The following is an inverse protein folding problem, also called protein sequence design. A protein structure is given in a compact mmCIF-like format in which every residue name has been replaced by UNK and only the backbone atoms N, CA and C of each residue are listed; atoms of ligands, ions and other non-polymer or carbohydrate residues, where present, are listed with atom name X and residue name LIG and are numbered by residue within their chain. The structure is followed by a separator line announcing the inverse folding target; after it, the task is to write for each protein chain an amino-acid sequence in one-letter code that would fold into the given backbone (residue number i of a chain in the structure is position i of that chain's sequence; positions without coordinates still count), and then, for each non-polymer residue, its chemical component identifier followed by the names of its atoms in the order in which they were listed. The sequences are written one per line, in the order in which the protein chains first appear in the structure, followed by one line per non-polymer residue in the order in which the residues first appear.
data_IF_284533902121
#
_entry.id   IF_284533902121
#
_cell.length_a   1.000
_cell.length_b   1.000
_cell.length_c   1.000
_cell.angle_alpha   90.00
_cell.angle_beta   90.00
_cell.angle_gamma   90.00
#
_symmetry.space_group_name_H-M   'P 1'
#
loop_
_entity.id
_entity.type
_entity.pdbx_description
1 polymer ?
#
# COMPACT_ATOMS: atom_id res chain seq x y z
N UNK A 1 -47.74 -24.73 19.64
CA UNK A 1 -45.90 -24.26 19.57
C UNK A 1 -46.09 -24.29 18.16
N UNK A 2 -46.39 -23.52 17.29
CA UNK A 2 -45.94 -23.42 15.80
C UNK A 2 -44.44 -23.16 15.56
N UNK A 3 -44.05 -24.19 15.59
CA UNK A 3 -42.04 -23.34 15.43
C UNK A 3 -42.00 -23.14 13.53
N UNK A 4 -41.58 -21.88 13.71
CA UNK A 4 -41.69 -21.13 12.31
C UNK A 4 -40.29 -21.01 11.89
N UNK A 5 -39.68 -22.51 11.07
CA UNK A 5 -38.73 -22.36 10.56
C UNK A 5 -38.59 -20.96 9.79
N UNK A 6 -37.50 -20.38 9.65
CA UNK A 6 -37.65 -19.25 9.20
C UNK A 6 -36.61 -19.39 7.32
N UNK A 7 -37.31 -19.95 6.55
CA UNK A 7 -36.57 -20.55 5.43
C UNK A 7 -35.36 -19.17 5.10
N UNK A 8 -34.12 -19.93 5.31
CA UNK A 8 -32.85 -19.09 4.58
C UNK A 8 -33.21 -18.83 3.18
N UNK A 9 -33.64 -17.43 2.62
CA UNK A 9 -33.05 -17.21 1.66
C UNK A 9 -32.54 -17.21 0.80
N UNK A 10 -32.39 -18.53 -0.09
CA UNK A 10 -31.09 -18.98 -1.10
C UNK A 10 -30.85 -17.63 -1.62
N UNK A 11 -30.04 -16.83 -1.30
CA UNK A 11 -29.44 -15.69 -2.09
C UNK A 11 -28.78 -16.29 -3.13
N UNK A 12 -29.01 -16.67 -4.44
CA UNK A 12 -28.07 -16.73 -5.36
C UNK A 12 -27.06 -16.38 -6.09
N UNK A 13 -25.76 -17.33 -5.99
CA UNK A 13 -24.48 -16.37 -6.17
C UNK A 13 -24.80 -15.68 -7.61
N UNK A 14 -24.25 -14.38 -7.64
CA UNK A 14 -23.37 -13.86 -8.87
C UNK A 14 -23.23 -14.21 -9.61
N UNK A 15 -23.63 -13.82 -11.08
CA UNK A 15 -22.90 -14.00 -12.33
C UNK A 15 -21.70 -13.14 -12.57
N UNK A 16 -20.80 -13.81 -13.16
CA UNK A 16 -19.45 -12.56 -13.44
C UNK A 16 -19.58 -12.34 -15.18
N UNK A 17 -19.23 -12.03 -15.48
CA UNK A 17 -18.99 -11.80 -17.05
C UNK A 17 -18.63 -10.77 -17.56
N UNK A 18 -17.10 -11.22 -18.24
CA UNK A 18 -16.15 -10.62 -19.09
C UNK A 18 -16.36 -9.56 -19.71
N UNK A 19 -16.42 -8.23 -19.91
CA UNK A 19 -16.75 -7.11 -20.81
C UNK A 19 -15.86 -6.87 -21.98
N UNK A 20 -14.41 -6.83 -21.30
CA UNK A 20 -13.27 -5.96 -21.86
C UNK A 20 -12.28 -6.93 -20.86
N UNK A 21 -10.30 -7.14 -21.28
CA UNK A 21 -9.81 -7.77 -20.55
C UNK A 21 -9.85 -6.67 -19.29
N UNK A 22 -10.48 -5.98 -19.41
CA UNK A 22 -10.08 -5.03 -17.88
C UNK A 22 -11.28 -4.76 -17.00
N UNK A 23 -12.42 -4.89 -17.68
CA UNK A 23 -13.66 -5.23 -17.07
C UNK A 23 -14.74 -6.25 -16.80
N UNK A 24 -15.29 -6.59 -15.61
CA UNK A 24 -16.37 -7.49 -15.26
C UNK A 24 -17.52 -7.05 -14.97
N UNK A 25 -18.76 -7.50 -15.28
CA UNK A 25 -20.22 -6.91 -15.35
C UNK A 25 -20.48 -7.99 -14.12
N UNK A 26 -20.90 -7.78 -13.03
CA UNK A 26 -21.72 -8.72 -11.69
C UNK A 26 -22.99 -8.39 -11.68
N UNK A 27 -23.74 -9.46 -11.88
CA UNK A 27 -25.06 -10.03 -12.18
C UNK A 27 -25.85 -10.52 -10.82
N UNK A 28 -27.06 -10.13 -10.38
CA UNK A 28 -27.68 -11.05 -9.76
C UNK A 28 -29.01 -11.23 -9.91
N UNK A 29 -29.38 -12.50 -10.14
CA UNK A 29 -31.04 -12.61 -10.45
C UNK A 29 -31.24 -12.03 -11.54
N UNK A 30 -30.53 -11.91 -12.80
CA UNK A 30 -30.46 -11.01 -13.97
C UNK A 30 -30.25 -9.69 -13.89
N UNK A 31 -30.03 -9.00 -13.02
CA UNK A 31 -30.17 -7.47 -12.60
C UNK A 31 -28.44 -6.94 -12.76
N UNK A 32 -28.11 -6.11 -13.52
CA UNK A 32 -26.59 -6.16 -13.32
C UNK A 32 -26.78 -5.04 -11.55
N UNK A 33 -25.97 -5.38 -11.22
CA UNK A 33 -25.24 -4.93 -9.46
C UNK A 33 -23.94 -4.05 -9.43
N UNK A 34 -23.08 -4.19 -10.48
CA UNK A 34 -22.25 -3.21 -10.65
C UNK A 34 -21.40 -3.99 -11.80
N UNK A 35 -19.82 -3.14 -11.04
CA UNK A 35 -18.54 -3.79 -12.26
C UNK A 35 -17.62 -3.83 -11.57
N UNK A 36 -16.25 -4.83 -11.79
CA UNK A 36 -15.21 -5.08 -11.31
C UNK A 36 -14.53 -4.44 -12.26
N UNK A 37 -13.26 -3.39 -12.31
CA UNK A 37 -12.47 -3.18 -13.11
C UNK A 37 -10.89 -3.61 -12.65
N UNK A 38 -10.00 -4.51 -13.12
CA UNK A 38 -8.93 -5.08 -13.55
C UNK A 38 -7.82 -3.84 -13.71
N UNK A 39 -6.32 -3.97 -12.86
CA UNK A 39 -5.57 -3.16 -13.59
C UNK A 39 -4.09 -3.86 -13.04
N UNK A 40 -2.97 -3.94 -13.74
CA UNK A 40 -1.72 -4.08 -13.53
C UNK A 40 -0.72 -3.20 -13.26
N UNK A 41 0.02 -3.37 -11.91
CA UNK A 41 1.02 -1.89 -11.54
C UNK A 41 2.38 -2.81 -12.78
N UNK A 42 2.97 -2.05 -13.65
CA UNK A 42 4.17 -2.81 -14.56
C UNK A 42 5.57 -2.78 -13.29
N UNK A 43 5.53 -2.13 -12.51
CA UNK A 43 6.28 -2.20 -10.82
C UNK A 43 6.01 -3.31 -9.93
N UNK A 44 4.49 -3.59 -10.28
CA UNK A 44 4.01 -4.43 -9.17
C UNK A 44 3.34 -5.82 -9.17
N UNK A 45 3.70 -6.67 -10.71
CA UNK A 45 2.91 -6.68 -11.29
C UNK A 45 2.17 -8.55 -11.22
N UNK A 46 2.57 -8.88 -9.89
CA UNK A 46 2.24 -9.95 -9.98
C UNK A 46 0.68 -10.25 -9.13
N UNK A 47 0.19 -9.28 -8.69
CA UNK A 47 -1.60 -9.20 -8.12
C UNK A 47 -1.82 -8.37 -9.67
N UNK A 48 -3.15 -9.01 -9.32
CA UNK A 48 -4.46 -8.00 -10.59
C UNK A 48 -5.06 -7.16 -9.63
N UNK A 49 -4.57 -6.16 -9.52
CA UNK A 49 -5.37 -4.76 -8.92
C UNK A 49 -6.69 -4.82 -9.59
N UNK A 50 -7.93 -4.86 -8.26
CA UNK A 50 -9.73 -4.80 -8.14
C UNK A 50 -10.04 -3.24 -8.01
N UNK A 51 -11.03 -2.81 -8.36
CA UNK A 51 -11.76 -1.59 -8.03
C UNK A 51 -13.16 -2.13 -8.16
N UNK A 52 -13.62 -2.14 -7.42
CA UNK A 52 -14.52 -2.50 -6.58
C UNK A 52 -16.05 -1.24 -7.11
N UNK A 53 -16.57 -1.55 -7.98
CA UNK A 53 -17.83 -0.75 -8.57
C UNK A 53 -19.30 -1.28 -8.44
N UNK A 54 -20.17 -1.54 -6.95
CA UNK A 54 -20.82 -2.20 -6.64
C UNK A 54 -22.08 -1.23 -5.97
N UNK A 55 -23.19 -2.07 -6.19
CA UNK A 55 -24.37 -1.25 -5.63
C UNK A 55 -24.57 -1.53 -4.28
N UNK A 56 -24.28 -3.04 -4.46
CA UNK A 56 -24.58 -3.80 -2.82
C UNK A 56 -23.60 -5.15 -2.68
N UNK A 57 -23.08 -4.93 -1.39
CA UNK A 57 -22.40 -5.77 -0.60
C UNK A 57 -22.73 -7.05 -0.03
N UNK A 58 -23.29 -8.26 -0.86
CA UNK A 58 -24.02 -9.22 0.19
C UNK A 58 -22.78 -10.51 0.40
N UNK A 59 -21.85 -10.56 1.59
CA UNK A 59 -21.02 -11.30 1.89
C UNK A 59 -20.99 -12.55 1.64
N UNK A 60 -22.64 -13.36 1.18
CA UNK A 60 -22.24 -14.63 0.65
C UNK A 60 -22.04 -14.89 -0.59
N UNK A 61 -21.98 -13.51 -1.18
CA UNK A 61 -20.90 -13.36 -2.83
C UNK A 61 -19.80 -13.43 -2.97
N UNK A 62 -19.44 -12.83 -2.16
CA UNK A 62 -17.81 -12.90 -1.52
C UNK A 62 -17.05 -13.84 -2.36
N UNK A 63 -17.32 -14.64 -1.50
CA UNK A 63 -16.13 -16.07 -2.02
C UNK A 63 -16.67 -16.58 -3.53
N UNK A 64 -18.26 -16.98 -3.64
CA UNK A 64 -17.45 -17.62 -5.37
C UNK A 64 -17.41 -16.10 -6.21
N UNK A 65 -17.60 -15.14 -5.95
CA UNK A 65 -17.22 -13.84 -7.06
C UNK A 65 -15.34 -14.33 -7.24
N UNK A 66 -15.31 -13.82 -5.87
CA UNK A 66 -13.60 -13.87 -5.82
C UNK A 66 -12.79 -15.18 -6.44
N UNK A 67 -13.39 -16.26 -6.20
CA UNK A 67 -12.75 -17.58 -6.98
C UNK A 67 -12.99 -17.63 -8.59
N UNK A 68 -14.17 -17.03 -8.71
CA UNK A 68 -14.52 -17.32 -10.01
C UNK A 68 -13.21 -16.04 -11.25
N UNK A 69 -13.06 -14.90 -10.07
CA UNK A 69 -12.44 -13.50 -10.87
C UNK A 69 -10.85 -14.23 -10.67
N UNK A 70 -10.57 -14.75 -9.15
CA UNK A 70 -9.30 -15.28 -9.73
C UNK A 70 -8.57 -16.80 -10.83
N UNK A 71 -10.12 -17.88 -10.95
CA UNK A 71 -9.66 -18.25 -11.62
C UNK A 71 -9.60 -17.96 -13.07
N UNK A 72 -10.53 -16.77 -13.39
CA UNK A 72 -10.15 -16.40 -14.36
C UNK A 72 -8.44 -15.52 -14.98
N UNK A 73 -8.73 -14.91 -13.77
CA UNK A 73 -7.38 -13.63 -14.00
C UNK A 73 -5.86 -14.75 -14.13
N UNK A 74 -6.15 -15.98 -13.18
CA UNK A 74 -4.45 -16.60 -12.90
C UNK A 74 -3.44 -16.23 -12.35
N UNK A 75 -4.06 -15.00 -11.36
CA UNK A 75 -3.22 -14.30 -10.04
C UNK A 75 -3.73 -13.86 -8.88
N UNK A 76 -3.08 -13.32 -7.88
CA UNK A 76 -3.39 -12.89 -7.00
C UNK A 76 -4.16 -11.91 -6.93
N UNK A 77 -5.42 -11.58 -6.26
CA UNK A 77 -5.88 -10.29 -6.22
C UNK A 77 -5.67 -9.50 -5.09
N UNK A 78 -5.59 -7.85 -5.59
CA UNK A 78 -5.41 -6.64 -4.59
C UNK A 78 -6.72 -5.71 -4.58
N UNK A 79 -7.07 -5.64 -3.24
CA UNK A 79 -7.73 -4.56 -3.48
C UNK A 79 -7.67 -3.31 -2.44
N UNK A 80 -7.45 -2.21 -2.66
CA UNK A 80 -7.26 -1.23 -1.80
C UNK A 80 -8.60 -0.30 -1.83
N UNK A 81 -8.72 -0.16 -0.20
CA UNK A 81 -9.95 0.27 0.08
C UNK A 81 -9.79 1.43 1.49
N UNK A 82 -10.68 2.45 1.46
CA UNK A 82 -10.68 3.08 2.82
C UNK A 82 -10.95 2.43 3.79
N UNK A 83 -9.81 2.37 5.36
CA UNK A 83 -9.81 1.88 6.70
C UNK A 83 -11.01 2.28 7.32
N UNK A 84 -12.00 3.14 6.83
CA UNK A 84 -13.26 3.49 7.27
C UNK A 84 -14.38 2.63 6.35
N UNK A 85 -14.47 2.17 5.36
CA UNK A 85 -15.10 1.43 4.58
C UNK A 85 -15.23 -0.03 5.14
N UNK A 86 -15.90 0.00 6.08
CA UNK A 86 -16.39 -1.99 6.72
C UNK A 86 -17.48 -2.27 5.87
N UNK A 87 -18.11 -2.24 5.08
CA UNK A 87 -18.63 -2.96 4.33
C UNK A 87 -17.75 -3.18 3.04
N UNK A 88 -17.13 -2.75 2.61
CA UNK A 88 -15.94 -3.18 1.65
C UNK A 88 -15.17 -4.21 2.77
N UNK A 89 -14.27 -4.32 3.50
CA UNK A 89 -13.86 -4.65 4.07
C UNK A 89 -14.60 -5.91 4.54
N UNK A 90 -15.38 -6.15 5.07
CA UNK A 90 -16.16 -7.27 5.46
C UNK A 90 -16.40 -8.05 4.18
N UNK A 91 -16.98 -7.50 2.99
CA UNK A 91 -17.05 -8.34 1.98
C UNK A 91 -15.95 -8.83 1.37
N UNK A 92 -14.82 -7.74 1.89
CA UNK A 92 -12.98 -8.33 0.89
C UNK A 92 -12.83 -10.16 2.05
N UNK A 93 -13.27 -9.50 3.11
CA UNK A 93 -12.67 -10.74 4.44
C UNK A 93 -13.43 -11.95 3.87
N UNK A 94 -15.05 -11.91 3.97
CA UNK A 94 -15.95 -12.96 3.77
C UNK A 94 -15.50 -13.36 1.92
N UNK A 95 -14.65 -12.84 0.96
CA UNK A 95 -13.92 -13.26 -0.03
C UNK A 95 -13.04 -13.89 0.04
N UNK A 96 -12.54 -13.83 1.58
CA UNK A 96 -11.16 -14.91 1.92
C UNK A 96 -9.42 -14.26 1.18
N UNK A 97 -10.11 -12.73 1.47
CA UNK A 97 -9.14 -11.86 1.42
C UNK A 97 -8.24 -11.56 3.27
N UNK A 98 -6.81 -11.40 2.66
CA UNK A 98 -6.17 -11.07 4.06
C UNK A 98 -5.72 -9.70 4.03
N UNK A 99 -6.01 -8.59 5.31
CA UNK A 99 -5.36 -7.41 5.28
C UNK A 99 -4.25 -7.29 5.26
N UNK A 100 -3.30 -7.10 4.44
CA UNK A 100 -1.71 -6.96 4.20
C UNK A 100 -0.80 -5.92 4.64
N UNK A 101 -1.93 -4.57 4.54
CA UNK A 101 -0.86 -3.51 4.97
C UNK A 101 -2.02 -2.19 5.36
N UNK A 102 -1.44 -1.13 6.04
CA UNK A 102 -2.24 0.10 6.13
C UNK A 102 -1.56 0.84 5.99
N UNK A 103 -1.89 1.66 4.98
CA UNK A 103 -1.24 2.67 4.58
C UNK A 103 -1.72 4.30 5.03
N UNK A 104 -0.87 5.17 6.07
CA UNK A 104 -1.06 6.12 6.59
C UNK A 104 -0.90 7.65 5.85
N UNK A 105 -1.61 8.42 5.36
CA UNK A 105 -1.22 9.79 4.54
C UNK A 105 -1.19 10.63 5.27
N UNK A 106 -0.25 11.04 5.29
CA UNK A 106 0.38 12.53 6.49
C UNK A 106 0.40 13.58 6.17
N UNK A 107 -0.02 14.93 6.66
CA UNK A 107 0.63 16.16 6.15
C UNK A 107 0.74 16.91 8.06
N UNK A 108 1.94 17.32 7.95
CA UNK A 108 2.56 17.62 9.20
C UNK A 108 3.01 18.97 9.45
N UNK A 109 2.98 19.93 10.55
CA UNK A 109 3.72 20.97 10.77
C UNK A 109 4.51 20.59 11.77
N UNK A 110 5.75 21.73 11.75
CA UNK A 110 6.90 21.64 12.85
C UNK A 110 5.77 21.64 14.00
N UNK A 111 4.74 22.04 14.16
CA UNK A 111 4.12 22.25 15.37
C UNK A 111 3.61 20.79 16.27
N UNK A 112 3.48 20.06 15.18
CA UNK A 112 3.21 18.81 15.36
C UNK A 112 4.46 17.88 15.93
N UNK A 113 5.54 17.79 15.68
CA UNK A 113 6.69 17.06 16.59
C UNK A 113 6.38 16.86 17.46
N UNK A 114 7.19 15.85 18.02
CA UNK A 114 6.94 15.13 19.40
C UNK A 114 8.29 15.06 19.76
N UNK A 115 9.18 15.88 20.78
CA UNK A 115 10.27 15.40 21.36
C UNK A 115 11.49 15.12 21.22
N UNK A 116 12.24 14.94 19.60
CA UNK A 116 12.88 14.34 18.83
C UNK A 116 13.78 15.72 19.06
N UNK A 117 14.99 15.47 19.48
CA UNK A 117 16.32 16.40 19.46
C UNK A 117 17.55 16.35 18.06
N UNK A 118 17.12 17.06 16.93
CA UNK A 118 18.10 16.87 15.90
C UNK A 118 19.17 16.80 16.35
N UNK A 119 20.72 16.49 16.66
CA UNK A 119 21.90 16.85 17.06
C UNK A 119 22.62 16.56 14.90
N UNK A 120 22.24 16.22 14.11
CA UNK A 120 23.30 16.46 13.03
C UNK A 120 22.19 16.58 11.94
N UNK A 121 23.15 17.46 11.13
CA UNK A 121 22.04 17.44 10.11
C UNK A 121 22.60 16.65 8.44
N UNK A 122 21.25 15.88 7.62
CA UNK A 122 21.30 15.08 7.01
C UNK A 122 22.50 15.55 5.89
N UNK A 123 23.21 15.03 5.12
CA UNK A 123 23.78 15.18 3.86
C UNK A 123 22.95 15.16 2.61
N UNK A 124 23.40 16.04 1.62
CA UNK A 124 22.07 16.03 0.10
C UNK A 124 23.03 15.80 -0.88
N UNK A 125 21.97 14.57 -1.53
CA UNK A 125 22.85 14.18 -3.00
C UNK A 125 21.75 14.57 -3.98
N UNK A 126 22.15 14.51 -5.18
CA UNK A 126 21.48 14.62 -6.43
C UNK A 126 21.64 13.16 -6.82
N UNK A 127 19.92 13.20 -8.46
CA UNK A 127 20.55 11.96 -9.18
C UNK A 127 21.69 12.44 -10.15
N UNK A 128 22.50 11.27 -10.37
CA UNK A 128 23.68 11.28 -10.71
C UNK A 128 25.03 11.02 -10.29
N UNK A 129 25.06 11.69 -8.75
CA UNK A 129 26.51 11.32 -8.44
C UNK A 129 26.30 9.79 -7.45
N UNK A 130 27.52 9.34 -7.16
CA UNK A 130 27.44 8.06 -6.15
C UNK A 130 27.08 7.58 -5.26
N UNK A 131 27.03 8.91 -4.57
CA UNK A 131 25.95 9.14 -3.28
C UNK A 131 24.58 8.76 -3.15
N UNK A 132 23.75 9.46 -4.31
CA UNK A 132 22.43 8.93 -4.86
C UNK A 132 22.03 7.49 -4.94
N UNK A 133 23.67 7.10 -6.26
CA UNK A 133 23.29 5.74 -6.43
C UNK A 133 23.59 4.73 -5.32
N UNK A 134 24.13 5.03 -4.07
CA UNK A 134 24.50 4.32 -3.01
C UNK A 134 23.38 4.28 -2.11
N UNK A 135 22.23 5.43 -2.06
CA UNK A 135 21.10 5.61 -1.90
C UNK A 135 19.93 4.73 -1.99
N UNK A 136 19.62 4.66 -3.82
CA UNK A 136 19.18 3.74 -4.06
C UNK A 136 18.98 2.66 -4.39
N UNK A 137 20.27 2.10 -4.48
CA UNK A 137 20.96 0.34 -3.65
C UNK A 137 20.09 0.28 -2.53
N UNK A 138 20.68 0.94 -1.34
CA UNK A 138 19.88 0.77 -0.29
C UNK A 138 18.30 0.81 0.01
N UNK A 139 17.34 1.75 -0.38
CA UNK A 139 16.15 1.78 -1.21
C UNK A 139 15.69 0.85 -1.41
N UNK A 140 16.09 0.29 -2.84
CA UNK A 140 15.62 -1.04 -3.47
C UNK A 140 15.72 -1.89 -2.81
N UNK A 141 16.99 -2.14 -1.97
CA UNK A 141 16.53 -3.48 -1.33
C UNK A 141 15.96 -3.67 0.04
N UNK A 142 16.15 -2.28 0.61
CA UNK A 142 14.72 -2.17 2.06
C UNK A 142 13.49 -2.38 1.42
N UNK A 143 13.07 -1.72 0.11
CA UNK A 143 11.65 -1.79 -0.29
C UNK A 143 11.27 -3.57 -0.55
N UNK A 144 12.24 -3.79 -1.71
CA UNK A 144 11.89 -5.08 -1.70
C UNK A 144 10.97 -5.95 -0.63
N UNK A 145 12.13 -5.67 0.62
CA UNK A 145 12.10 -6.64 1.89
C UNK A 145 10.48 -6.47 2.18
N UNK A 146 10.26 -5.17 2.26
CA UNK A 146 8.58 -4.38 3.25
C UNK A 146 7.90 -4.98 2.18
N UNK A 147 8.00 -4.94 1.03
CA UNK A 147 6.64 -5.15 0.04
C UNK A 147 6.85 -6.40 -0.55
N UNK A 148 7.31 -7.81 -0.01
CA UNK A 148 7.79 -9.24 -0.33
C UNK A 148 6.37 -9.83 -0.06
N UNK A 149 5.55 -9.56 0.80
CA UNK A 149 4.34 -10.09 1.46
C UNK A 149 3.11 -9.53 0.98
N UNK A 150 3.06 -8.21 -0.13
CA UNK A 150 2.13 -7.73 -0.42
C UNK A 150 1.61 -8.14 -1.68
N UNK A 151 3.11 -7.59 -2.53
CA UNK A 151 3.05 -7.14 -3.80
C UNK A 151 4.31 -6.87 -4.11
N UNK A 152 5.37 -8.38 -4.32
CA UNK A 152 6.85 -7.77 -4.32
C UNK A 152 7.19 -6.88 -5.90
N UNK A 153 8.08 -6.36 -5.50
CA UNK A 153 8.57 -5.03 -6.83
C UNK A 153 8.94 -6.14 -7.64
N UNK A 154 8.84 -5.99 -8.69
CA UNK A 154 9.09 -6.75 -10.36
C UNK A 154 10.11 -5.63 -11.08
N UNK A 155 9.71 -4.27 -10.74
CA UNK A 155 11.14 -3.19 -11.43
C UNK A 155 12.53 -3.97 -11.46
N UNK A 156 13.33 -3.65 -12.26
CA UNK A 156 14.84 -4.29 -11.86
C UNK A 156 15.42 -2.48 -11.43
N UNK A 157 16.05 -2.95 -10.78
CA UNK A 157 16.62 -1.86 -9.84
C UNK A 157 17.39 -0.45 -10.64
N UNK A 158 18.08 -0.09 -12.43
CA UNK A 158 17.76 0.85 -12.36
C UNK A 158 16.42 1.24 -12.78
N UNK A 159 15.48 0.91 -13.17
CA UNK A 159 14.13 1.20 -13.33
C UNK A 159 13.55 2.21 -12.25
N UNK A 160 13.58 0.82 -11.06
CA UNK A 160 13.12 1.50 -9.47
C UNK A 160 13.70 2.75 -9.82
N UNK A 161 14.83 3.06 -9.58
CA UNK A 161 15.93 3.89 -9.74
C UNK A 161 15.52 5.01 -10.49
N UNK A 162 15.24 4.96 -11.64
CA UNK A 162 14.38 6.25 -12.35
C UNK A 162 13.55 6.55 -12.20
N UNK A 163 12.30 6.38 -11.07
CA UNK A 163 11.07 6.23 -10.61
C UNK A 163 10.78 7.28 -9.07
N UNK A 164 12.37 7.66 -8.63
CA UNK A 164 12.45 8.23 -7.46
C UNK A 164 12.75 9.49 -7.63
N UNK A 165 12.43 10.67 -6.54
CA UNK A 165 13.03 12.04 -6.67
C UNK A 165 14.42 12.25 -6.72
N UNK A 166 14.54 13.21 -7.49
CA UNK A 166 15.98 13.74 -8.09
C UNK A 166 16.76 14.08 -6.73
N UNK A 167 16.23 14.45 -5.70
CA UNK A 167 16.89 14.74 -4.84
C UNK A 167 16.65 13.86 -3.47
N UNK A 168 17.97 13.50 -2.70
CA UNK A 168 18.22 12.04 -1.91
C UNK A 168 18.53 12.78 -0.39
N UNK A 169 18.05 12.96 0.83
CA UNK A 169 18.68 13.17 1.79
C UNK A 169 19.55 11.62 2.56
N UNK A 170 20.64 12.02 3.36
CA UNK A 170 21.15 10.89 3.97
C UNK A 170 22.07 11.04 4.99
N UNK A 171 22.44 9.69 5.41
CA UNK A 171 23.11 9.64 6.69
C UNK A 171 24.12 8.25 6.14
N UNK A 172 25.39 8.11 6.50
CA UNK A 172 26.67 7.42 6.50
C UNK A 172 27.78 7.37 6.91
N UNK A 173 28.01 6.13 7.40
CA UNK A 173 29.24 6.05 8.16
C UNK A 173 30.57 5.65 7.45
N UNK A 174 31.41 5.00 7.91
CA UNK A 174 32.96 4.23 7.62
C UNK A 174 32.32 2.75 6.98
N UNK A 175 31.26 2.20 7.04
CA UNK A 175 30.44 1.19 7.09
C UNK A 175 29.49 1.30 5.41
N UNK A 176 29.63 2.52 5.25
CA UNK A 176 28.58 2.75 4.48
C UNK A 176 27.21 4.00 4.46
N UNK A 177 25.85 3.39 3.79
CA UNK A 177 24.90 4.00 3.70
C UNK A 177 23.96 3.74 5.08
N UNK A 178 23.47 4.49 5.98
CA UNK A 178 23.07 4.18 7.12
C UNK A 178 21.26 4.27 6.63
N UNK A 179 20.80 5.76 6.80
CA UNK A 179 19.21 5.99 6.25
C UNK A 179 19.64 7.23 5.05
N UNK A 180 18.57 6.94 4.86
CA UNK A 180 18.20 7.55 3.28
C UNK A 180 16.55 8.23 3.56
N UNK A 181 16.55 9.59 2.74
CA UNK A 181 14.75 9.64 2.40
C UNK A 181 15.11 10.48 1.13
N UNK A 182 14.23 10.23 0.49
CA UNK A 182 14.40 10.72 -0.60
C UNK A 182 12.90 11.46 -0.73
N UNK A 183 13.32 12.68 -1.42
CA UNK A 183 12.11 13.86 -1.20
C UNK A 183 11.94 14.84 -2.48
N UNK A 184 11.04 15.07 -2.64
CA UNK A 184 10.49 16.30 -4.18
C UNK A 184 9.65 17.38 -3.26
N UNK A 185 9.63 18.62 -3.23
CA UNK A 185 9.09 19.28 -2.46
C UNK A 185 8.98 19.62 -1.06
N UNK A 186 7.69 19.17 -1.09
CA UNK A 186 7.64 19.02 0.57
C UNK A 186 7.27 17.67 0.97
N UNK A 187 7.14 16.90 -0.31
CA UNK A 187 6.97 15.54 0.13
C UNK A 187 8.15 14.47 0.57
N UNK A 188 8.13 13.82 1.46
CA UNK A 188 9.26 12.81 1.86
C UNK A 188 8.22 11.53 1.17
N UNK A 189 8.97 11.12 0.18
CA UNK A 189 8.19 10.02 -0.81
C UNK A 189 9.01 8.64 -0.32
N UNK A 190 9.88 8.46 0.59
CA UNK A 190 10.47 7.48 0.51
C UNK A 190 11.73 7.44 1.71
N UNK A 191 11.58 6.28 2.51
CA UNK A 191 12.74 6.48 3.59
C UNK A 191 12.64 4.93 3.69
N UNK A 192 14.21 5.14 4.28
CA UNK A 192 15.10 3.77 4.00
C UNK A 192 15.65 3.61 5.22
N UNK A 193 16.43 2.57 5.87
CA UNK A 193 17.39 2.69 7.06
C UNK A 193 18.31 1.12 7.32
N UNK A 194 19.26 1.00 7.08
CA UNK A 194 20.43 0.10 7.85
C UNK A 194 20.02 -0.74 8.94
N UNK A 195 19.62 0.35 9.78
CA UNK A 195 19.67 0.56 11.53
C UNK A 195 18.33 1.04 12.22
N UNK A 196 16.95 0.80 12.25
CA UNK A 196 16.10 1.49 12.75
C UNK A 196 16.56 1.98 14.57
N UNK A 197 17.10 1.60 15.11
CA UNK A 197 17.48 2.02 15.91
C UNK A 197 18.19 3.40 16.27
N UNK A 198 18.57 4.16 15.13
CA UNK A 198 19.57 5.52 15.19
C UNK A 198 18.18 6.39 14.00
N UNK A 199 17.29 5.30 13.53
CA UNK A 199 16.51 5.95 12.80
C UNK A 199 15.53 7.17 12.59
N UNK A 200 15.09 7.49 13.87
CA UNK A 200 14.07 8.40 14.62
C UNK A 200 14.90 9.81 14.43
N UNK A 201 16.64 9.92 14.84
CA UNK A 201 16.95 10.90 14.98
C UNK A 201 17.06 11.66 13.67
N UNK A 202 17.38 10.65 12.58
CA UNK A 202 17.58 10.79 11.13
C UNK A 202 16.26 11.47 10.52
N UNK A 203 15.43 10.81 10.71
CA UNK A 203 13.99 11.58 10.48
C UNK A 203 13.53 12.77 10.80
N UNK A 204 13.68 12.83 12.38
CA UNK A 204 13.86 14.39 13.11
C UNK A 204 14.63 14.99 12.22
N UNK A 205 15.74 14.84 11.52
CA UNK A 205 16.41 16.22 11.31
C UNK A 205 16.17 15.86 9.74
N UNK A 206 15.77 14.94 9.16
CA UNK A 206 15.21 15.23 7.39
C UNK A 206 14.00 16.37 7.72
N UNK A 207 12.95 16.01 8.52
CA UNK A 207 11.65 17.09 9.06
C UNK A 207 11.75 18.64 8.61
N UNK A 208 13.32 18.55 10.35
CA UNK A 208 13.62 19.77 10.16
C UNK A 208 14.46 20.86 9.31
N UNK A 209 14.93 19.54 8.06
CA UNK A 209 15.36 20.53 7.05
C UNK A 209 14.38 20.67 6.16
N UNK A 210 13.20 20.41 5.94
CA UNK A 210 11.87 20.43 4.89
C UNK A 210 11.71 21.87 5.84
N UNK A 211 11.05 21.93 7.31
CA UNK A 211 10.45 22.95 7.91
C UNK A 211 10.74 24.44 7.65
N UNK A 212 12.61 24.62 7.12
CA UNK A 212 13.26 25.49 6.58
C UNK A 212 12.50 26.01 5.07
N UNK A 213 11.88 25.64 4.60
CA UNK A 213 11.38 26.11 3.39
C UNK A 213 9.77 25.72 3.17
N UNK A 214 9.28 25.01 3.78
CA UNK A 214 7.42 24.36 3.58
C UNK A 214 7.24 25.25 5.20
N UNK A 215 5.61 25.06 5.26
CA UNK A 215 4.95 25.42 6.65
C UNK A 215 4.40 23.85 6.84
N UNK A 216 3.95 23.17 5.62
CA UNK A 216 4.06 21.48 6.09
C UNK A 216 4.62 21.05 5.29
N UNK A 217 4.77 19.53 5.67
CA UNK A 217 5.24 18.53 4.52
C UNK A 217 4.15 16.92 4.91
N UNK A 218 4.82 16.02 3.54
CA UNK A 218 3.74 15.40 3.41
C UNK A 218 4.20 14.04 3.12
N UNK A 219 3.48 12.96 3.70
CA UNK A 219 4.34 11.80 3.32
C UNK A 219 3.06 10.65 3.57
N UNK A 220 3.66 9.63 3.12
CA UNK A 220 2.81 8.13 3.77
C UNK A 220 3.82 7.20 4.39
N UNK A 221 3.35 6.73 5.00
CA UNK A 221 3.37 5.31 6.06
C UNK A 221 2.75 4.57 6.17
N UNK A 222 3.29 3.48 5.90
CA UNK A 222 2.59 1.48 5.92
C UNK A 222 3.34 0.94 7.10
N UNK A 223 2.38 0.66 7.81
CA UNK A 223 2.32 -0.02 8.81
C UNK A 223 3.37 -1.66 9.01
N UNK A 224 3.68 -2.15 7.60
CA UNK A 224 4.84 -3.24 7.36
C UNK A 224 5.84 -2.35 7.35
N UNK A 225 5.78 -0.78 6.73
CA UNK A 225 7.49 -0.48 7.04
C UNK A 225 8.03 0.34 8.31
N UNK A 226 8.55 -0.47 8.74
CA UNK A 226 9.49 0.17 9.83
C UNK A 226 10.34 1.97 10.33
N UNK A 227 10.81 1.95 9.30
CA UNK A 227 11.38 3.58 8.74
C UNK A 227 9.66 4.49 8.65
N UNK A 228 8.91 4.21 7.76
CA UNK A 228 7.90 5.03 7.77
C UNK A 228 7.25 5.25 9.04
N UNK A 229 7.00 4.26 9.53
CA UNK A 229 5.99 4.24 11.05
C UNK A 229 7.02 4.60 12.08
N UNK A 230 8.69 4.71 12.21
CA UNK A 230 9.19 5.62 12.89
C UNK A 230 8.73 7.19 12.50
N UNK A 231 8.82 7.28 11.24
CA UNK A 231 8.74 9.23 10.99
C UNK A 231 7.31 9.30 11.25
N UNK A 232 6.46 8.37 11.02
CA UNK A 232 4.98 9.19 11.30
C UNK A 232 4.76 9.16 12.78
N UNK A 233 5.65 8.49 14.15
CA UNK A 233 5.72 8.26 15.08
C UNK A 233 6.65 9.69 15.97
N UNK A 234 7.06 10.28 15.15
CA UNK A 234 7.58 11.91 15.14
C UNK A 234 6.73 12.81 15.03
N UNK A 235 5.10 12.39 15.24
CA UNK A 235 4.19 13.65 15.08
C UNK A 235 3.06 13.12 15.58
N UNK A 236 2.25 14.03 16.71
CA UNK A 236 1.30 13.38 17.48
C UNK A 236 -0.17 13.88 16.46
N UNK A 237 0.10 14.33 15.26
CA UNK A 237 -0.89 14.58 14.63
C UNK A 237 -1.05 14.65 13.14
N UNK A 238 -1.68 15.33 11.96
CA UNK A 238 -1.62 14.91 10.79
C UNK A 238 -1.98 14.32 10.30
N UNK A 239 -2.82 13.26 10.49
CA UNK A 239 -3.07 11.96 9.61
C UNK A 239 -4.39 12.62 9.16
N UNK A 240 -4.44 12.36 7.33
CA UNK A 240 -5.17 12.80 6.72
C UNK A 240 -6.45 11.30 6.10
N UNK A 241 -5.68 10.84 6.07
CA UNK A 241 -6.66 9.33 5.61
C UNK A 241 -5.40 7.69 5.81
N UNK A 242 -6.73 6.69 6.07
CA UNK A 242 -5.71 5.57 5.93
C UNK A 242 -6.03 5.01 4.78
N UNK A 243 -5.89 4.11 4.18
CA UNK A 243 -6.08 2.89 3.06
C UNK A 243 -5.44 1.72 3.51
N UNK A 244 -6.50 0.48 3.63
CA UNK A 244 -5.99 -0.46 3.70
C UNK A 244 -6.10 -1.13 2.45
N UNK A 245 -4.72 -2.44 2.40
CA UNK A 245 -4.33 -3.25 1.03
C UNK A 245 -4.91 -4.55 1.37
N UNK A 246 -5.86 -5.04 0.79
CA UNK A 246 -6.57 -6.38 1.09
C UNK A 246 -6.37 -7.53 0.06
N UNK A 247 -5.50 -8.67 0.31
CA UNK A 247 -4.79 -9.42 -0.73
C UNK A 247 -5.56 -10.85 -1.18
N UNK A 248 -5.57 -11.34 -1.66
CA UNK A 248 -6.46 -12.85 -2.06
C UNK A 248 -5.29 -13.63 -2.72
N UNK A 249 -4.30 -14.17 -1.60
CA UNK A 249 -3.27 -15.40 -2.71
C UNK A 249 -3.59 -16.75 -3.52
N UNK A 250 -4.36 -17.60 -2.71
CA UNK A 250 -4.77 -18.44 -3.23
C UNK A 250 -6.31 -18.73 -3.72
N UNK A 251 -5.97 -18.23 -4.98
CA UNK A 251 -6.74 -19.36 -6.09
C UNK A 251 -6.60 -21.00 -6.19
N UNK A 252 -7.21 -21.25 -5.43
CA UNK A 252 -7.25 -23.09 -5.87
C UNK A 252 -7.53 -23.16 -6.95
N UNK A 253 -6.23 -24.02 -7.96
CA UNK A 253 -6.39 -24.60 -9.33
C UNK A 253 -7.54 -25.78 -8.91
N UNK A 254 -8.57 -25.68 -7.98
CA UNK A 254 -9.42 -26.20 -7.61
C UNK A 254 -10.57 -26.84 -9.07
N UNK A 255 -10.65 -27.95 -9.50
CA UNK A 255 -11.14 -28.25 -10.80
C UNK A 255 -12.95 -27.98 -10.01
N UNK A 256 -13.58 -27.13 -11.04
CA UNK A 256 -14.69 -26.18 -10.93
C UNK A 256 -15.06 -27.94 -11.72
N UNK A 257 -16.11 -28.98 -10.75
CA UNK A 257 -16.39 -29.86 -11.34
C UNK A 257 -18.15 -29.38 -11.61
#
# INVERSE_FOLDING_TARGET
MTNSFKESAYVSAPTLRRDTPELFSVASEGEKVGSIGVSINPYHNRNHYLRLDLSRYETEWAKPLFERLAYELKHPLQVMASSGDALTADFLLAGGFELKRRCFEMEVSENDMVGVICRTAPKRAQKGSSEYDGCCRLLYSYYCGTHEAINPLTAEPDEFCELLPETVLYQSDEAGFLHCAFVEENEIAYVCTADIRAFAAFAAAVAAELFKEYETICFEADDCDEAAMALKALFASGELSETDTYVLHDYAAGELS
#
